data_IF_950663621084
#
_entry.id   IF_950663621084
#
_cell.length_a   1.000
_cell.length_b   1.000
_cell.length_c   1.000
_cell.angle_alpha   90.00
_cell.angle_beta   90.00
_cell.angle_gamma   90.00
#
_symmetry.space_group_name_H-M   'P 1'
#
loop_
_entity.id
_entity.type
_entity.pdbx_description
1 polymer ?
#
# COMPACT_ATOMS: atom_id res chain seq x y z
N UNK A 1 6.38 -11.41 4.98
CA UNK A 1 5.94 -11.10 3.26
C UNK A 1 6.90 -10.61 2.82
N UNK A 2 7.28 -11.60 1.32
CA UNK A 2 8.39 -11.02 0.28
C UNK A 2 8.21 -10.06 -0.42
N UNK A 3 9.07 -8.95 -0.73
CA UNK A 3 8.74 -7.86 -1.55
C UNK A 3 8.15 -8.91 -3.09
N UNK A 4 8.18 -9.63 -3.60
CA UNK A 4 7.19 -9.86 -4.69
C UNK A 4 5.63 -10.54 -4.46
N UNK A 5 5.68 -10.65 -3.35
CA UNK A 5 4.34 -10.58 -2.60
C UNK A 5 3.80 -9.87 -2.39
N UNK A 6 4.59 -8.31 -1.78
CA UNK A 6 3.97 -7.38 -1.64
C UNK A 6 3.37 -6.60 -2.85
N UNK A 7 4.72 -6.37 -4.06
CA UNK A 7 4.63 -5.68 -5.45
C UNK A 7 2.61 -5.59 -5.82
N UNK A 8 2.44 -6.91 -5.42
CA UNK A 8 0.99 -7.26 -5.92
C UNK A 8 -0.17 -6.65 -5.78
N UNK A 9 0.22 -5.76 -4.35
CA UNK A 9 -0.76 -4.57 -4.42
C UNK A 9 -0.76 -3.16 -5.30
N UNK A 10 -0.12 -3.34 -6.01
CA UNK A 10 -0.43 -2.02 -6.95
C UNK A 10 -0.99 -2.51 -7.87
N UNK A 11 -1.15 -3.73 -7.90
CA UNK A 11 -2.61 -4.44 -9.19
C UNK A 11 -3.93 -4.47 -8.68
N UNK A 12 -4.17 -4.01 -7.01
CA UNK A 12 -5.44 -4.43 -6.59
C UNK A 12 -6.70 -2.61 -7.00
N UNK A 13 -7.15 -3.06 -7.41
CA UNK A 13 -8.19 -1.81 -7.88
C UNK A 13 -8.92 -1.28 -6.91
N UNK A 14 -8.83 -2.11 -5.74
CA UNK A 14 -9.70 -1.46 -4.66
C UNK A 14 -8.27 -1.13 -3.36
N UNK A 15 -7.08 -0.50 -4.00
CA UNK A 15 -6.06 -0.24 -3.05
C UNK A 15 -6.49 1.38 -2.60
N UNK A 16 -6.00 1.55 -1.77
CA UNK A 16 -6.05 3.04 -1.07
C UNK A 16 -4.31 3.34 -0.77
N UNK A 17 -4.20 4.96 -1.45
CA UNK A 17 -2.96 5.38 -1.11
C UNK A 17 -3.25 6.30 -0.64
N UNK A 18 -2.18 6.73 0.31
CA UNK A 18 -2.11 7.67 1.54
C UNK A 18 -0.91 8.58 1.15
N UNK A 19 -0.65 9.91 1.50
CA UNK A 19 0.52 10.20 2.00
C UNK A 19 1.60 9.34 3.10
N UNK A 20 2.52 10.00 2.73
CA UNK A 20 3.72 9.43 4.42
C UNK A 20 4.13 10.48 5.35
N UNK A 21 3.81 11.78 5.67
CA UNK A 21 4.24 12.71 5.70
C UNK A 21 5.79 12.72 6.62
N UNK A 22 4.99 12.16 7.86
CA UNK A 22 6.18 11.72 8.94
C UNK A 22 8.05 11.18 8.17
N UNK A 23 7.78 10.58 7.25
CA UNK A 23 8.90 9.91 6.86
C UNK A 23 9.45 10.21 5.36
N UNK A 24 8.45 11.67 4.54
CA UNK A 24 8.77 12.12 3.78
C UNK A 24 9.90 13.59 3.84
N UNK A 25 10.38 13.54 4.49
CA UNK A 25 11.93 14.36 4.74
C UNK A 25 13.08 13.74 3.62
N UNK A 26 13.17 14.81 2.58
CA UNK A 26 14.01 14.36 2.07
C UNK A 26 13.75 13.43 0.60
N UNK A 27 13.07 12.28 0.74
CA UNK A 27 12.50 11.25 -0.24
C UNK A 27 10.80 11.77 -0.47
N UNK A 28 9.85 12.10 -1.19
CA UNK A 28 8.54 11.83 -0.63
C UNK A 28 8.23 10.06 -0.76
N UNK A 29 7.65 10.13 0.13
CA UNK A 29 7.04 8.62 0.56
C UNK A 29 5.52 8.55 0.30
N UNK A 30 4.87 7.34 0.08
CA UNK A 30 3.66 7.42 0.05
C UNK A 30 3.15 5.58 0.99
N UNK A 31 2.26 5.75 1.68
CA UNK A 31 1.74 4.12 2.08
C UNK A 31 0.41 3.61 1.30
N UNK A 32 0.36 2.81 0.73
CA UNK A 32 -0.76 1.69 -0.14
C UNK A 32 -0.83 0.46 0.82
N UNK A 33 -2.40 1.02 1.45
CA UNK A 33 -3.10 -0.51 1.68
C UNK A 33 -3.37 -1.64 0.69
N UNK A 34 -3.67 -2.66 0.48
CA UNK A 34 -4.22 -3.38 -0.56
C UNK A 34 -3.98 -4.59 -0.50
N UNK A 35 -4.96 -5.81 -1.05
CA UNK A 35 -4.86 -6.71 -1.49
C UNK A 35 -4.02 -7.40 -2.41
N UNK A 36 -3.00 -8.32 -1.44
CA UNK A 36 -2.02 -9.08 -2.30
C UNK A 36 -2.39 -10.31 -3.19
N UNK A 37 -2.15 -11.04 -4.18
CA UNK A 37 -2.39 -11.99 -5.23
C UNK A 37 -2.77 -13.37 -4.15
N UNK A 38 -2.10 -13.69 -3.16
CA UNK A 38 -2.28 -14.07 -2.05
C UNK A 38 -3.17 -13.95 -1.16
N UNK A 39 -4.34 -12.77 -1.35
CA UNK A 39 -5.61 -12.77 -0.62
C UNK A 39 -5.23 -11.58 0.65
N UNK A 40 -3.62 -11.49 1.37
CA UNK A 40 -3.18 -10.81 2.38
C UNK A 40 -3.94 -9.53 2.21
N UNK A 41 -4.21 -8.87 3.28
CA UNK A 41 -4.38 -7.26 3.31
C UNK A 41 -3.06 -6.47 3.79
N UNK A 42 -2.75 -5.98 3.14
CA UNK A 42 -1.20 -5.19 3.63
C UNK A 42 -0.94 -3.88 3.68
N UNK A 43 0.13 -3.51 4.27
CA UNK A 43 0.61 -2.05 3.67
C UNK A 43 2.03 -2.09 3.61
N UNK A 44 1.84 -1.01 2.19
CA UNK A 44 3.56 -1.27 1.17
C UNK A 44 3.71 0.49 1.46
N UNK A 45 5.36 0.84 2.12
CA UNK A 45 5.84 2.38 1.74
C UNK A 45 6.70 2.14 0.99
N UNK A 46 6.28 2.95 -0.26
CA UNK A 46 7.11 3.39 -1.38
C UNK A 46 7.31 4.21 -2.12
N UNK A 47 8.04 4.71 -2.76
CA UNK A 47 8.50 6.39 -3.57
C UNK A 47 8.44 5.62 -4.66
N UNK A 48 8.34 6.83 -5.90
CA UNK A 48 8.39 7.09 -7.23
C UNK A 48 9.56 7.40 -7.18
N UNK A 49 10.63 6.76 -8.03
CA UNK A 49 12.25 6.78 -8.63
C UNK A 49 12.11 7.70 -9.62
N UNK A 50 11.39 7.19 -10.52
CA UNK A 50 11.23 7.63 -11.90
C UNK A 50 9.83 7.23 -12.41
N UNK A 51 9.60 7.96 -13.64
CA UNK A 51 7.93 8.10 -14.35
C UNK A 51 7.45 6.36 -14.32
N UNK A 52 8.48 5.39 -14.27
CA UNK A 52 7.62 3.94 -14.20
C UNK A 52 8.37 2.45 -13.53
N UNK A 53 9.21 3.57 -11.88
CA UNK A 53 9.73 2.79 -11.40
C UNK A 53 9.30 3.49 -9.55
N UNK A 54 8.42 2.21 -9.36
CA UNK A 54 8.21 1.70 -7.78
C UNK A 54 9.61 1.18 -7.08
N UNK A 55 9.68 2.08 -6.20
CA UNK A 55 10.83 1.17 -4.99
C UNK A 55 9.69 1.13 -4.19
N UNK A 56 9.89 -0.42 -3.26
CA UNK A 56 9.45 -0.70 -2.24
C UNK A 56 10.25 -0.28 -1.14
N UNK A 57 9.99 0.03 0.09
CA UNK A 57 10.64 0.47 0.78
C UNK A 57 10.66 -0.52 2.31
N UNK A 58 9.80 -0.74 2.58
CA UNK A 58 8.66 -1.92 3.18
C UNK A 58 7.59 -2.19 3.14
N UNK A 59 7.17 -3.09 4.30
CA UNK A 59 5.68 -3.96 3.62
C UNK A 59 5.68 -4.73 4.53
N UNK A 60 4.27 -4.77 5.40
CA UNK A 60 4.13 -5.47 6.43
C UNK A 60 2.46 -5.75 6.07
N UNK A 61 1.91 -7.16 6.91
CA UNK A 61 0.84 -7.19 7.20
C UNK A 61 -0.15 -6.21 8.20
N UNK A 62 -1.44 -5.67 7.19
CA UNK A 62 -2.69 -4.54 8.02
C UNK A 62 -2.51 -5.39 9.14
N UNK A 63 -2.87 -3.74 9.80
CA UNK A 63 -3.28 -4.17 11.61
C UNK A 63 -4.84 -4.51 11.31
N UNK A 64 -5.60 -4.75 12.59
CA UNK A 64 -7.05 -4.55 12.44
C UNK A 64 -7.41 -3.26 12.22
N UNK A 65 -6.92 -2.23 12.40
CA UNK A 65 -7.60 -1.08 12.56
C UNK A 65 -7.79 -0.58 10.58
N UNK A 66 -6.07 -0.78 10.09
CA UNK A 66 -5.69 -0.50 8.69
C UNK A 66 -6.61 -1.11 7.94
N UNK A 67 -7.09 -2.48 8.33
CA UNK A 67 -8.39 -3.73 7.69
C UNK A 67 -9.62 -2.96 7.59
N UNK A 68 -10.21 -2.31 8.54
CA UNK A 68 -11.15 -1.58 8.28
C UNK A 68 -11.40 -0.70 7.43
N UNK A 69 -10.43 0.22 7.51
CA UNK A 69 -10.07 1.26 6.66
C UNK A 69 -10.19 0.54 5.36
N UNK A 70 -9.65 -0.37 4.89
CA UNK A 70 -10.07 -0.89 3.47
C UNK A 70 -11.15 -1.44 3.14
N UNK A 71 -11.55 -1.65 4.07
CA UNK A 71 -13.52 -2.35 4.00
C UNK A 71 -14.59 -1.23 4.03
N UNK A 72 -14.13 -0.17 4.77
CA UNK A 72 -14.83 0.65 5.00
C UNK A 72 -15.01 1.68 3.39
N UNK A 73 -13.78 1.51 2.80
CA UNK A 73 -13.48 2.54 1.95
C UNK A 73 -14.16 1.96 0.63
N UNK A 74 -13.95 0.46 0.70
CA UNK A 74 -14.88 -0.64 -0.60
C UNK A 74 -16.22 -0.40 -0.48
N UNK A 75 -16.98 -0.58 0.55
CA UNK A 75 -18.73 -0.43 0.96
C UNK A 75 -18.54 0.88 0.42
N UNK A 76 -18.14 1.97 0.51
CA UNK A 76 -18.58 3.15 0.43
C UNK A 76 -18.35 3.58 -1.11
N UNK A 77 -18.06 2.63 -1.94
CA UNK A 77 -17.83 2.95 -3.50
C UNK A 77 -18.78 1.89 -4.22
N UNK A 78 -19.71 1.22 -3.32
CA UNK A 78 -20.99 0.46 -3.50
C UNK A 78 -22.04 1.24 -3.79
#
# INVERSE_FOLDING_TARGET
>A
MSFEEAETVFYDDDSVLFDDPDHSVGEERFLIIGVTDTEKLCIVSHCYRDEDVIRIISARKATKHEKQIYWDNLVGRL
#
